data_IF_096578391710
#
_entry.id   IF_096578391710
#
_cell.length_a   1.000
_cell.length_b   1.000
_cell.length_c   1.000
_cell.angle_alpha   90.00
_cell.angle_beta   90.00
_cell.angle_gamma   90.00
#
_symmetry.space_group_name_H-M   'P 1'
#
loop_
_entity.id
_entity.type
_entity.pdbx_description
1 polymer ?
#
# COMPACT_ATOMS: atom_id res chain seq x y z
N UNK A 1 -57.04 -44.43 30.70
CA UNK A 1 -57.59 -42.83 30.77
C UNK A 1 -56.42 -42.21 30.45
N UNK A 2 -56.42 -40.97 29.76
CA UNK A 2 -55.15 -40.27 29.75
C UNK A 2 -55.53 -39.32 30.14
N UNK A 3 -54.96 -38.99 31.35
CA UNK A 3 -55.23 -37.61 32.36
C UNK A 3 -54.38 -36.49 31.60
N UNK A 4 -55.05 -35.12 30.72
CA UNK A 4 -54.53 -34.63 30.72
C UNK A 4 -54.38 -33.24 31.07
N UNK A 5 -53.37 -33.10 31.63
CA UNK A 5 -52.51 -32.03 32.77
C UNK A 5 -53.29 -30.54 31.95
N UNK A 6 -54.33 -29.76 32.25
CA UNK A 6 -54.81 -28.38 31.61
C UNK A 6 -53.71 -27.21 32.44
N UNK A 7 -53.14 -26.95 31.89
CA UNK A 7 -51.78 -25.89 32.06
C UNK A 7 -52.67 -24.91 32.38
N UNK A 8 -52.89 -23.71 33.38
CA UNK A 8 -53.12 -22.64 33.81
C UNK A 8 -52.78 -21.75 32.71
N UNK A 9 -53.61 -20.69 31.80
CA UNK A 9 -53.01 -19.47 30.92
C UNK A 9 -52.22 -18.93 31.38
N UNK A 10 -52.36 -17.95 32.85
CA UNK A 10 -51.35 -17.52 33.48
C UNK A 10 -49.98 -18.28 33.11
N UNK A 11 -50.00 -19.23 33.57
CA UNK A 11 -48.62 -19.98 34.04
C UNK A 11 -47.70 -20.22 32.41
N UNK A 12 -48.70 -20.02 31.10
CA UNK A 12 -48.55 -20.15 29.86
C UNK A 12 -47.85 -18.58 29.46
N UNK A 13 -48.50 -17.84 29.52
CA UNK A 13 -48.37 -16.43 29.60
C UNK A 13 -46.79 -16.04 29.95
N UNK A 14 -47.33 -16.26 31.48
CA UNK A 14 -45.61 -16.42 32.38
C UNK A 14 -44.22 -16.63 31.78
N UNK A 15 -44.72 -17.67 31.45
CA UNK A 15 -43.41 -18.88 30.27
C UNK A 15 -43.51 -18.26 29.06
N UNK A 16 -44.66 -17.54 28.35
CA UNK A 16 -44.08 -17.32 27.22
C UNK A 16 -42.83 -15.86 27.20
N UNK A 17 -43.69 -14.91 28.25
CA UNK A 17 -43.06 -13.39 28.52
C UNK A 17 -41.44 -13.50 28.40
N UNK A 18 -41.47 -14.54 29.58
CA UNK A 18 -39.68 -14.84 29.87
C UNK A 18 -38.60 -15.22 28.73
N UNK A 19 -39.40 -15.84 27.77
CA UNK A 19 -39.04 -16.99 26.80
C UNK A 19 -38.56 -15.66 25.61
N UNK A 20 -39.88 -14.61 25.56
CA UNK A 20 -39.63 -13.60 24.46
C UNK A 20 -38.38 -12.64 25.36
N UNK A 21 -38.73 -12.13 26.76
CA UNK A 21 -37.61 -11.05 27.16
C UNK A 21 -36.15 -12.01 26.75
N UNK A 22 -35.90 -13.28 27.14
CA UNK A 22 -34.81 -14.15 26.66
C UNK A 22 -34.23 -13.71 25.20
N UNK A 23 -34.93 -14.05 24.66
CA UNK A 23 -34.79 -13.91 23.13
C UNK A 23 -34.74 -12.78 22.56
N UNK A 24 -35.22 -11.29 22.98
CA UNK A 24 -34.94 -9.44 22.78
C UNK A 24 -33.60 -9.72 23.25
N UNK A 25 -32.95 -10.19 24.64
CA UNK A 25 -31.44 -9.78 25.44
C UNK A 25 -30.90 -10.59 23.98
N UNK A 26 -31.24 -11.75 23.78
CA UNK A 26 -30.13 -12.56 23.13
C UNK A 26 -29.93 -11.81 21.48
N UNK A 27 -30.57 -11.25 21.20
CA UNK A 27 -31.14 -10.67 19.45
C UNK A 27 -30.26 -9.43 20.19
N UNK A 28 -30.58 -8.65 21.32
CA UNK A 28 -29.34 -7.38 21.32
C UNK A 28 -27.72 -8.00 21.45
N UNK A 29 -27.30 -8.80 22.08
CA UNK A 29 -26.22 -9.48 21.97
C UNK A 29 -25.79 -9.24 21.03
N UNK A 30 -26.59 -10.52 20.35
CA UNK A 30 -26.11 -10.62 18.63
C UNK A 30 -25.52 -9.59 18.18
N UNK A 31 -26.56 -8.75 17.88
CA UNK A 31 -26.70 -7.44 17.32
C UNK A 31 -25.41 -6.58 17.56
N UNK A 32 -25.33 -6.52 18.62
CA UNK A 32 -23.65 -5.93 19.69
C UNK A 32 -22.05 -6.43 18.70
N UNK A 33 -22.61 -7.89 18.79
CA UNK A 33 -21.60 -8.27 18.17
C UNK A 33 -21.44 -8.35 16.54
N UNK A 34 -22.15 -8.21 15.41
CA UNK A 34 -22.27 -8.35 14.41
C UNK A 34 -21.80 -6.67 13.98
N UNK A 35 -22.22 -5.63 14.93
CA UNK A 35 -21.98 -4.52 14.63
C UNK A 35 -20.18 -4.39 15.40
N UNK A 36 -19.64 -5.16 15.84
CA UNK A 36 -18.49 -5.16 16.36
C UNK A 36 -17.33 -5.70 15.28
N UNK A 37 -17.94 -6.90 15.02
CA UNK A 37 -17.06 -8.08 13.87
C UNK A 37 -17.20 -6.74 12.70
N UNK A 38 -17.87 -6.12 12.46
CA UNK A 38 -18.16 -5.59 11.10
C UNK A 38 -17.52 -4.38 10.84
N UNK A 39 -17.33 -3.36 11.94
CA UNK A 39 -16.48 -2.50 12.35
C UNK A 39 -14.96 -2.86 11.89
N UNK A 40 -14.74 -4.35 12.45
CA UNK A 40 -13.50 -4.48 12.23
C UNK A 40 -12.95 -4.88 11.23
N UNK A 41 -13.53 -5.74 10.23
CA UNK A 41 -13.58 -5.98 8.85
C UNK A 41 -13.29 -4.51 8.28
N UNK A 42 -14.46 -3.50 8.52
CA UNK A 42 -14.44 -2.52 7.47
C UNK A 42 -13.22 -1.69 7.83
N UNK A 43 -12.51 -1.40 9.27
CA UNK A 43 -11.10 -0.66 9.75
C UNK A 43 -10.19 -1.86 8.93
N UNK A 44 -10.24 -3.41 8.64
CA UNK A 44 -8.96 -4.00 8.22
C UNK A 44 -8.65 -3.81 6.83
N UNK A 45 -10.04 -4.20 6.34
CA UNK A 45 -10.21 -3.40 4.66
C UNK A 45 -10.09 -2.50 4.60
N UNK A 46 -10.30 -1.22 4.80
CA UNK A 46 -9.72 0.42 4.43
C UNK A 46 -8.04 0.58 4.83
N UNK A 47 -7.68 0.00 6.15
CA UNK A 47 -6.30 -0.13 5.86
C UNK A 47 -5.59 -1.31 5.12
N UNK A 48 -6.26 -2.41 4.90
CA UNK A 48 -5.47 -3.18 3.17
C UNK A 48 -5.59 -1.84 2.14
N UNK A 49 -6.62 -1.43 1.78
CA UNK A 49 -6.60 -0.43 0.67
C UNK A 49 -5.72 0.61 0.89
N UNK A 50 -5.19 1.25 1.95
CA UNK A 50 -4.17 1.92 2.02
C UNK A 50 -3.09 1.78 1.87
N UNK A 51 -2.62 0.76 2.50
CA UNK A 51 -1.59 -0.37 2.68
C UNK A 51 -1.24 -0.48 0.60
N UNK A 52 -1.75 -0.92 -0.20
CA UNK A 52 -2.43 -1.08 -2.06
C UNK A 52 -2.34 0.35 -2.22
N UNK A 53 -2.23 1.19 -1.74
CA UNK A 53 -2.55 2.02 -2.35
C UNK A 53 -0.86 3.19 -2.17
N UNK A 54 -0.70 2.99 -1.64
CA UNK A 54 1.34 3.40 -0.94
C UNK A 54 1.74 2.70 -1.54
N UNK A 55 1.81 1.44 -1.78
CA UNK A 55 2.58 0.89 -2.63
C UNK A 55 2.51 0.92 -3.74
N UNK A 56 1.23 1.49 -4.77
CA UNK A 56 1.11 1.84 -5.81
C UNK A 56 1.91 3.02 -6.45
N UNK A 57 1.20 4.01 -4.96
CA UNK A 57 2.21 5.45 -5.23
C UNK A 57 3.64 5.56 -5.24
N UNK A 58 4.43 4.41 -4.25
CA UNK A 58 5.56 3.69 -4.50
C UNK A 58 6.45 3.68 -5.81
N UNK A 59 5.55 2.79 -6.62
CA UNK A 59 6.02 2.39 -7.82
C UNK A 59 5.67 3.90 -8.83
N UNK A 60 4.61 4.24 -8.74
CA UNK A 60 4.64 5.25 -9.61
C UNK A 60 5.84 6.50 -9.41
N UNK A 61 6.10 6.79 -7.79
CA UNK A 61 7.35 7.55 -7.82
C UNK A 61 8.75 7.21 -7.96
N UNK A 62 8.70 5.35 -8.86
CA UNK A 62 10.00 4.82 -9.01
C UNK A 62 9.94 4.94 -10.80
N UNK A 63 8.85 5.12 -11.13
CA UNK A 63 8.69 5.58 -13.05
C UNK A 63 8.97 6.63 -13.15
N UNK A 64 8.16 7.52 -12.52
CA UNK A 64 8.79 9.02 -12.71
C UNK A 64 10.25 9.43 -12.40
N UNK A 65 10.47 8.87 -11.91
CA UNK A 65 12.59 9.49 -11.86
C UNK A 65 12.58 8.57 -12.83
N UNK A 66 12.67 7.71 -13.31
CA UNK A 66 13.28 6.47 -14.22
C UNK A 66 12.93 7.54 -16.03
N UNK A 67 11.73 8.01 -15.79
CA UNK A 67 10.81 8.18 -17.38
C UNK A 67 11.33 9.74 -17.25
N UNK A 68 11.64 10.92 -16.39
CA UNK A 68 12.15 11.89 -16.20
C UNK A 68 13.52 11.87 -16.56
N UNK A 69 14.31 11.38 -16.14
CA UNK A 69 15.39 10.98 -16.86
C UNK A 69 15.97 10.69 -18.00
N UNK A 70 15.37 9.63 -18.42
CA UNK A 70 14.99 9.24 -20.07
C UNK A 70 14.95 10.18 -20.65
N UNK A 71 13.31 10.77 -20.63
CA UNK A 71 13.09 11.75 -21.70
C UNK A 71 13.85 12.94 -21.54
N UNK A 72 14.49 13.35 -20.36
CA UNK A 72 15.72 14.96 -20.77
C UNK A 72 16.55 14.42 -21.24
N UNK A 73 17.00 12.86 -21.23
CA UNK A 73 18.28 12.71 -22.19
C UNK A 73 18.08 12.33 -23.57
N UNK A 74 16.88 12.35 -23.69
CA UNK A 74 16.22 11.84 -25.34
C UNK A 74 15.95 13.39 -25.96
N UNK A 75 15.20 14.39 -25.46
CA UNK A 75 14.45 15.40 -25.69
C UNK A 75 15.47 16.64 -25.45
N UNK A 76 15.91 16.83 -24.31
CA UNK A 76 16.80 17.72 -23.80
C UNK A 76 15.77 18.39 -23.29
N UNK A 77 14.47 18.18 -22.41
CA UNK A 77 14.07 19.22 -22.37
C UNK A 77 14.29 19.61 -20.55
N UNK A 78 14.38 20.51 -20.44
CA UNK A 78 14.55 21.15 -19.09
C UNK A 78 13.50 20.73 -17.99
N UNK A 79 12.69 20.65 -18.51
CA UNK A 79 11.64 20.57 -17.27
C UNK A 79 11.58 19.40 -16.70
N UNK A 80 12.05 18.27 -18.14
CA UNK A 80 12.13 17.03 -17.01
C UNK A 80 13.46 16.40 -16.01
N UNK A 81 14.45 17.45 -16.27
CA UNK A 81 15.54 17.58 -15.51
C UNK A 81 14.96 18.60 -14.20
N UNK A 82 14.08 19.02 -14.11
CA UNK A 82 14.30 20.21 -12.89
C UNK A 82 13.04 19.51 -12.28
N UNK A 83 11.84 18.75 -12.59
CA UNK A 83 11.08 17.60 -12.19
C UNK A 83 11.83 16.54 -11.65
N UNK A 84 12.94 16.03 -11.91
CA UNK A 84 13.49 15.11 -11.44
C UNK A 84 14.25 15.56 -10.31
N UNK A 85 14.76 16.72 -10.37
CA UNK A 85 15.85 17.33 -9.02
C UNK A 85 14.61 17.46 -7.87
N UNK A 86 13.61 18.18 -8.38
CA UNK A 86 12.47 18.20 -7.50
C UNK A 86 12.01 17.53 -6.49
N UNK A 87 11.99 16.07 -7.59
CA UNK A 87 11.24 14.97 -6.02
C UNK A 87 12.76 14.34 -5.63
N UNK A 88 14.15 14.47 -6.09
CA UNK A 88 14.98 13.63 -5.49
C UNK A 88 15.31 14.40 -4.06
N UNK A 89 15.20 16.06 -4.28
CA UNK A 89 15.93 16.49 -2.98
C UNK A 89 14.39 16.92 -2.35
N UNK A 90 13.33 17.67 -3.04
CA UNK A 90 12.35 18.29 -2.22
C UNK A 90 11.61 17.45 -1.68
N UNK A 91 10.95 16.81 -2.84
CA UNK A 91 9.16 16.32 -2.72
C UNK A 91 9.99 14.44 -1.73
N UNK A 92 11.03 13.88 -2.21
CA UNK A 92 11.22 12.85 -1.99
C UNK A 92 10.16 11.96 -1.92
N UNK A 93 9.06 11.54 -2.59
CA UNK A 93 7.89 10.95 -2.78
C UNK A 93 8.20 9.66 -1.71
N UNK A 94 8.82 9.00 -2.23
CA UNK A 94 9.41 7.26 -2.01
C UNK A 94 9.56 7.67 -0.38
N UNK A 95 10.41 7.99 -0.06
CA UNK A 95 10.89 8.46 1.52
C UNK A 95 9.53 8.68 2.27
N UNK A 96 8.99 9.71 2.11
CA UNK A 96 7.56 9.91 2.73
C UNK A 96 6.68 8.89 2.37
N UNK A 97 6.42 8.10 1.64
CA UNK A 97 5.51 6.92 1.15
C UNK A 97 6.31 5.77 3.02
N UNK A 98 7.65 5.42 2.90
CA UNK A 98 8.34 4.86 3.67
C UNK A 98 7.42 5.04 5.16
N UNK A 99 8.01 6.49 5.36
CA UNK A 99 7.04 7.57 6.87
C UNK A 99 5.82 6.89 6.87
N UNK A 100 4.56 7.14 6.34
CA UNK A 100 3.55 6.63 6.07
C UNK A 100 3.24 5.31 6.42
N UNK A 101 3.94 4.40 5.61
CA UNK A 101 3.34 2.69 5.85
C UNK A 101 4.36 2.37 8.12
N UNK A 102 5.15 3.42 8.12
CA UNK A 102 5.54 3.22 9.48
C UNK A 102 4.53 3.92 10.40
N UNK A 103 4.30 5.32 10.18
CA UNK A 103 2.85 5.42 11.32
C UNK A 103 1.74 4.09 11.08
N UNK A 104 1.56 3.54 10.03
CA UNK A 104 0.33 3.03 9.91
C UNK A 104 0.56 1.55 10.82
N UNK A 105 1.97 1.33 11.02
CA UNK A 105 2.57 0.35 12.14
C UNK A 105 2.45 -0.71 11.56
N UNK A 106 3.23 -0.74 9.67
CA UNK A 106 3.19 -2.06 9.07
C UNK A 106 4.65 -2.75 10.22
N UNK A 107 4.42 -3.57 10.19
CA UNK A 107 5.79 -4.68 10.73
C UNK A 107 7.21 -4.85 9.95
N UNK A 108 8.01 -4.07 11.09
CA UNK A 108 9.46 -4.21 9.98
C UNK A 108 10.02 -5.15 8.77
N UNK A 109 9.51 -6.31 8.93
CA UNK A 109 9.74 -6.96 8.12
C UNK A 109 9.13 -7.41 6.86
N UNK A 110 7.74 -6.46 7.02
CA UNK A 110 6.89 -6.24 5.53
C UNK A 110 7.67 -4.94 4.90
N UNK A 111 7.68 -4.36 6.12
CA UNK A 111 8.65 -2.88 5.45
C UNK A 111 9.54 -3.24 4.47
N UNK A 112 10.69 -4.08 4.25
CA UNK A 112 11.93 -4.01 4.17
C UNK A 112 11.65 -3.96 2.79
N UNK A 113 10.78 -4.57 2.04
CA UNK A 113 10.82 -4.97 0.65
C UNK A 113 10.55 -3.44 -0.36
N UNK A 114 9.36 -2.71 0.61
CA UNK A 114 9.18 -1.14 0.43
C UNK A 114 10.70 -0.31 0.57
N UNK A 115 11.79 -0.81 1.83
CA UNK A 115 12.55 0.10 2.13
C UNK A 115 13.94 -0.55 0.96
N UNK A 116 14.11 -1.59 0.56
CA UNK A 116 15.04 -2.28 -0.09
C UNK A 116 14.67 -1.34 -1.97
N UNK A 117 13.63 -1.13 -2.24
CA UNK A 117 13.03 0.15 -3.53
C UNK A 117 13.65 1.17 -3.22
N UNK A 118 13.40 1.92 -2.06
CA UNK A 118 13.99 2.64 -2.23
C UNK A 118 15.63 3.09 -2.32
N UNK A 119 16.16 1.90 -1.16
CA UNK A 119 17.88 2.04 -2.02
C UNK A 119 17.96 1.56 -2.95
N UNK A 120 17.46 0.71 -3.60
CA UNK A 120 17.76 0.18 -5.09
C UNK A 120 17.14 1.76 -6.18
N UNK A 121 16.53 2.43 -5.57
CA UNK A 121 16.34 3.78 -6.20
C UNK A 121 17.17 4.73 -6.31
N UNK A 122 17.72 5.03 -5.23
CA UNK A 122 18.88 5.81 -4.50
C UNK A 122 20.33 5.21 -5.09
N UNK A 123 20.76 3.94 -5.61
CA UNK A 123 21.55 3.27 -6.48
C UNK A 123 21.32 3.61 -7.59
N UNK A 124 20.47 4.10 -8.70
CA UNK A 124 19.96 4.64 -9.79
C UNK A 124 20.50 6.09 -9.74
N UNK A 125 20.29 6.94 -8.84
CA UNK A 125 19.87 8.35 -8.48
C UNK A 125 21.35 9.06 -8.65
N UNK A 126 22.72 7.74 -8.79
CA UNK A 126 24.15 8.63 -8.87
C UNK A 126 24.41 8.12 -10.23
N UNK A 127 23.64 7.39 -11.00
CA UNK A 127 23.95 7.03 -12.26
C UNK A 127 23.25 7.98 -13.05
N UNK A 128 21.94 8.27 -12.39
CA UNK A 128 21.10 9.17 -13.38
C UNK A 128 21.42 11.03 -12.89
N UNK A 129 22.09 10.97 -12.09
CA UNK A 129 23.12 12.48 -11.64
C UNK A 129 24.17 12.65 -13.00
N UNK A 130 24.43 11.15 -13.39
CA UNK A 130 26.02 11.24 -14.04
C UNK A 130 25.18 11.62 -15.46
N UNK A 131 24.32 10.91 -15.91
CA UNK A 131 23.70 11.32 -17.34
C UNK A 131 23.02 12.23 -17.48
N UNK A 132 22.77 13.63 -16.45
CA UNK A 132 22.24 14.68 -16.52
C UNK A 132 23.46 15.92 -16.35
N UNK A 133 24.55 15.39 -15.89
CA UNK A 133 25.82 15.81 -16.37
C UNK A 133 26.30 15.73 -17.52
N UNK A 134 26.72 14.95 -18.33
CA UNK A 134 26.84 14.71 -19.54
C UNK A 134 26.05 15.46 -20.57
N UNK A 135 24.19 15.04 -20.08
CA UNK A 135 23.62 16.15 -20.86
C UNK A 135 23.75 17.62 -20.76
N UNK A 136 24.11 18.18 -19.64
CA UNK A 136 24.52 19.37 -20.00
C UNK A 136 25.75 19.96 -20.22
N UNK A 137 27.10 18.93 -20.58
CA UNK A 137 28.65 19.24 -21.14
C UNK A 137 27.95 18.56 -22.30
N UNK A 138 26.84 18.27 -23.38
CA UNK A 138 26.26 18.16 -23.80
C UNK A 138 27.34 17.00 -25.06
N UNK A 139 27.84 15.49 -24.32
CA UNK A 139 28.05 14.74 -24.28
C UNK A 139 26.37 13.43 -24.32
N UNK A 140 25.93 14.30 -25.39
CA UNK A 140 25.10 12.95 -25.36
C UNK A 140 25.49 11.54 -25.77
N UNK A 141 26.11 11.60 -26.55
CA UNK A 141 26.24 9.63 -26.32
C UNK A 141 26.26 9.00 -24.87
N UNK A 142 27.37 9.57 -24.31
CA UNK A 142 27.44 9.21 -23.27
C UNK A 142 25.90 9.01 -21.72
N UNK A 143 25.27 10.30 -21.98
CA UNK A 143 24.09 10.14 -21.31
C UNK A 143 22.97 9.17 -21.91
N UNK A 144 23.05 9.16 -22.92
CA UNK A 144 22.17 7.83 -23.53
C UNK A 144 22.72 6.85 -23.08
N UNK A 145 24.28 6.36 -23.25
CA UNK A 145 24.76 5.26 -22.59
C UNK A 145 24.06 5.01 -20.94
N UNK A 146 24.46 5.93 -20.13
CA UNK A 146 24.13 5.66 -18.69
C UNK A 146 22.84 5.28 -18.35
N UNK A 147 21.80 5.58 -19.07
CA UNK A 147 20.49 4.76 -18.57
C UNK A 147 19.90 4.54 -19.69
N UNK A 148 20.34 4.18 -20.83
CA UNK A 148 19.49 2.75 -21.98
C UNK A 148 20.54 1.96 -21.79
N UNK A 149 21.48 1.21 -21.29
CA UNK A 149 22.22 0.13 -20.50
C UNK A 149 21.67 -0.79 -20.51
N UNK A 150 21.97 -2.08 -20.11
CA UNK A 150 21.48 -2.87 -19.71
C UNK A 150 21.91 -3.29 -18.24
N UNK A 151 22.56 -2.77 -17.64
CA UNK A 151 23.00 -3.19 -16.12
C UNK A 151 21.72 -1.72 -15.64
N UNK A 152 21.69 -0.47 -16.04
CA UNK A 152 20.64 0.52 -15.67
C UNK A 152 19.61 -0.40 -15.83
N UNK A 153 18.98 -0.98 -16.98
CA UNK A 153 17.94 -1.47 -16.97
C UNK A 153 17.50 -2.77 -15.83
N UNK A 154 18.83 -3.55 -15.95
CA UNK A 154 18.40 -4.27 -14.06
C UNK A 154 18.48 -4.16 -13.30
N UNK A 155 18.72 -2.85 -12.86
CA UNK A 155 18.99 -2.22 -11.72
C UNK A 155 17.55 -1.98 -11.63
N UNK A 156 17.02 -0.84 -12.55
CA UNK A 156 15.64 -0.35 -12.56
C UNK A 156 14.47 -1.38 -12.46
N UNK A 157 14.56 -2.77 -13.04
CA UNK A 157 13.80 -3.51 -13.11
C UNK A 157 14.40 -4.25 -11.06
N UNK A 158 14.93 -3.98 -10.80
CA UNK A 158 15.13 -4.92 -9.43
C UNK A 158 14.11 -3.38 -8.23
N UNK A 159 14.10 -2.18 -8.54
CA UNK A 159 13.52 -1.63 -8.01
C UNK A 159 11.99 -1.93 -7.49
N UNK A 160 11.71 -2.61 -9.72
CA UNK A 160 10.20 -2.56 -9.73
C UNK A 160 9.76 -4.06 -8.86
N UNK A 161 10.81 -5.31 -8.56
CA UNK A 161 10.44 -6.39 -8.08
C UNK A 161 10.17 -6.13 -7.19
N UNK A 162 11.25 -5.68 -5.77
CA UNK A 162 11.04 -5.10 -5.07
C UNK A 162 9.65 -4.06 -4.62
N UNK A 163 9.18 -3.90 -5.14
CA UNK A 163 7.87 -2.89 -5.54
C UNK A 163 6.68 -3.85 -5.38
N UNK A 164 6.81 -4.85 -6.13
CA UNK A 164 5.94 -6.34 -6.50
C UNK A 164 5.97 -6.93 -5.07
N UNK A 165 7.36 -7.21 -4.73
CA UNK A 165 7.21 -8.11 -3.32
C UNK A 165 6.52 -7.44 -2.29
N UNK A 166 6.64 -6.34 -1.85
CA UNK A 166 5.89 -5.63 -1.18
C UNK A 166 4.72 -5.54 -1.25
N UNK A 167 4.17 -4.97 -2.95
CA UNK A 167 2.46 -5.48 -2.83
C UNK A 167 2.14 -6.82 -2.40
N UNK A 168 2.33 -7.54 -3.39
CA UNK A 168 2.92 -9.03 -3.27
C UNK A 168 1.90 -9.81 -1.55
N UNK A 169 3.22 -9.55 -0.99
CA UNK A 169 3.38 -9.83 0.46
C UNK A 169 1.71 -9.19 1.11
N UNK A 170 0.88 -8.31 0.75
CA UNK A 170 -0.30 -7.72 1.00
C UNK A 170 -1.59 -8.74 0.89
N UNK A 171 -0.90 -9.45 -0.19
CA UNK A 171 -2.35 -10.87 -0.73
C UNK A 171 -2.27 -11.90 0.16
N UNK A 172 -1.67 -12.04 1.20
CA UNK A 172 -1.70 -13.39 1.50
C UNK A 172 -2.38 -13.19 2.94
N UNK A 173 -3.11 -12.25 3.34
CA UNK A 173 -4.27 -12.35 4.93
C UNK A 173 -5.13 -12.08 4.25
N UNK A 174 -5.69 -12.09 3.40
CA UNK A 174 -7.28 -12.46 2.89
C UNK A 174 -7.77 -13.56 3.22
#
# INVERSE_FOLDING_TARGET
MHNKKTLKQSTIAFASGGIILFLSVMLTVFSLKVVKYYNKAAFTRERQLELIRLGNDLADASEFLTNEIREYVQTGDRTNYDNYLKEVNEVKTMENIINKLKELGVPEDELEYAKQAVRSSEALTEIEKKAMEAMTNKDYDKARELVFNDEYEEKAQSVKNAINSFLRKDEWQA
#
